data_IF_726348929523
#
_entry.id   IF_726348929523
#
_cell.length_a   1.000
_cell.length_b   1.000
_cell.length_c   1.000
_cell.angle_alpha   90.00
_cell.angle_beta   90.00
_cell.angle_gamma   90.00
#
_symmetry.space_group_name_H-M   'P 1'
#
loop_
_entity.id
_entity.type
_entity.pdbx_description
1 polymer ?
#
# COMPACT_ATOMS: atom_id res chain seq x y z
N UNK A 1 9.73 -15.91 -32.68
CA UNK A 1 9.87 -14.62 -32.58
C UNK A 1 8.68 -14.01 -32.11
N UNK A 2 8.59 -13.57 -30.75
CA UNK A 2 7.66 -12.30 -30.31
C UNK A 2 7.30 -10.88 -30.85
N UNK A 3 6.97 -10.50 -31.82
CA UNK A 3 6.48 -9.08 -32.80
C UNK A 3 6.88 -8.19 -31.25
N UNK A 4 8.19 -7.53 -31.37
CA UNK A 4 8.17 -6.79 -30.46
C UNK A 4 6.75 -5.57 -30.56
N UNK A 5 5.67 -5.48 -29.87
CA UNK A 5 4.83 -4.48 -29.70
C UNK A 5 5.68 -3.14 -29.19
N UNK A 6 5.47 -2.25 -29.97
CA UNK A 6 5.42 -0.71 -29.47
C UNK A 6 5.33 -0.55 -27.80
N UNK A 7 6.46 0.51 -27.07
CA UNK A 7 6.38 0.51 -25.75
C UNK A 7 4.96 1.25 -25.70
N UNK A 8 4.73 1.22 -24.39
CA UNK A 8 3.32 2.03 -24.14
C UNK A 8 3.97 3.41 -23.19
N UNK A 9 3.24 4.41 -23.93
CA UNK A 9 3.65 5.87 -23.30
C UNK A 9 2.71 6.46 -22.53
N UNK A 10 3.48 6.89 -21.51
CA UNK A 10 3.02 7.42 -20.52
C UNK A 10 3.29 8.61 -19.84
N UNK A 11 3.22 9.81 -19.63
CA UNK A 11 3.68 11.05 -19.13
C UNK A 11 3.01 11.63 -17.55
N UNK A 12 3.94 12.12 -16.91
CA UNK A 12 3.69 12.50 -15.50
C UNK A 12 4.54 11.18 -14.60
N UNK A 13 4.18 11.51 -13.47
CA UNK A 13 4.82 10.97 -12.46
C UNK A 13 3.21 10.35 -11.49
N UNK A 14 2.22 10.91 -11.63
CA UNK A 14 1.32 10.99 -11.34
C UNK A 14 0.72 8.93 -11.33
N UNK A 15 0.48 7.96 -10.31
CA UNK A 15 0.22 6.51 -10.36
C UNK A 15 1.67 5.99 -11.27
N UNK A 16 2.79 6.38 -11.02
CA UNK A 16 3.77 5.88 -11.57
C UNK A 16 4.39 4.35 -10.92
N UNK A 17 3.98 4.14 -9.40
CA UNK A 17 3.83 2.65 -9.20
C UNK A 17 3.17 1.83 -10.03
N UNK A 18 2.12 2.37 -9.91
CA UNK A 18 0.69 1.10 -10.24
C UNK A 18 1.53 1.28 -11.79
N UNK A 19 1.51 2.15 -12.39
CA UNK A 19 1.67 1.77 -13.92
C UNK A 19 3.14 0.59 -14.16
N UNK A 20 4.27 1.02 -13.21
CA UNK A 20 5.76 -0.10 -13.50
C UNK A 20 4.99 -1.69 -12.37
N UNK A 21 3.98 -1.52 -11.49
CA UNK A 21 3.43 -2.91 -11.25
C UNK A 21 1.98 -4.21 -12.74
N UNK A 22 1.66 -2.51 -13.71
CA UNK A 22 0.95 -3.28 -14.10
C UNK A 22 1.45 -3.61 -15.42
N UNK A 23 2.58 -3.05 -15.72
CA UNK A 23 3.66 -3.47 -16.91
C UNK A 23 3.99 -4.98 -16.63
N UNK A 24 4.91 -5.24 -15.09
CA UNK A 24 5.13 -6.27 -14.63
C UNK A 24 3.97 -7.08 -15.15
N UNK A 25 2.74 -7.34 -14.70
CA UNK A 25 1.45 -8.22 -14.38
C UNK A 25 1.29 -8.34 -15.78
N UNK A 26 1.46 -7.58 -16.80
CA UNK A 26 0.87 -7.61 -17.85
C UNK A 26 2.28 -7.36 -19.01
N UNK A 27 2.94 -8.02 -18.74
CA UNK A 27 4.24 -8.06 -19.39
C UNK A 27 4.84 -7.06 -20.44
N UNK A 28 4.48 -6.01 -20.52
CA UNK A 28 4.71 -4.79 -21.39
C UNK A 28 5.35 -4.08 -20.83
N UNK A 29 6.41 -3.39 -22.15
CA UNK A 29 7.10 -2.72 -22.29
C UNK A 29 6.48 -0.86 -21.85
N UNK A 30 7.34 -0.41 -20.63
CA UNK A 30 6.17 0.93 -20.37
C UNK A 30 7.57 2.15 -20.76
N UNK A 31 7.58 3.56 -21.15
CA UNK A 31 8.07 4.26 -21.53
C UNK A 31 7.17 5.46 -20.58
N UNK A 32 7.83 5.96 -19.62
CA UNK A 32 7.39 7.16 -18.72
C UNK A 32 7.98 7.97 -18.91
N UNK A 33 7.94 9.49 -19.55
CA UNK A 33 8.14 10.84 -19.70
C UNK A 33 7.40 11.82 -18.91
N UNK A 34 8.50 13.06 -18.98
CA UNK A 34 7.71 14.12 -18.10
C UNK A 34 7.48 13.74 -16.73
N UNK A 35 8.75 13.16 -15.90
CA UNK A 35 8.57 13.07 -14.49
C UNK A 35 9.05 14.41 -13.98
N UNK A 36 8.42 15.05 -13.70
CA UNK A 36 8.56 16.29 -12.76
C UNK A 36 9.55 17.65 -13.81
N UNK A 37 8.75 17.48 -14.74
CA UNK A 37 9.62 18.42 -15.62
C UNK A 37 9.53 19.27 -15.63
N UNK A 38 8.20 20.12 -15.32
CA UNK A 38 7.77 21.29 -14.44
C UNK A 38 8.34 21.84 -12.77
N UNK A 39 9.30 21.00 -12.00
CA UNK A 39 9.72 21.30 -11.08
C UNK A 39 11.42 21.98 -11.16
N UNK A 40 11.65 23.14 -11.15
CA UNK A 40 13.04 23.87 -11.31
C UNK A 40 14.25 23.31 -10.36
N UNK A 41 13.47 22.62 -8.95
CA UNK A 41 14.46 22.58 -8.14
C UNK A 41 14.59 21.24 -7.85
N UNK A 42 13.86 19.97 -8.24
CA UNK A 42 14.31 18.55 -7.90
C UNK A 42 13.50 18.20 -9.51
N UNK A 43 14.08 18.49 -10.48
CA UNK A 43 13.43 17.35 -11.92
C UNK A 43 13.52 15.95 -11.78
N UNK A 44 12.59 15.35 -12.05
CA UNK A 44 12.79 13.82 -12.74
C UNK A 44 12.64 13.07 -11.40
N UNK A 45 13.21 12.17 -11.15
CA UNK A 45 13.05 10.82 -10.11
C UNK A 45 12.93 11.28 -8.70
N UNK A 46 11.82 10.66 -7.63
CA UNK A 46 12.61 10.94 -6.45
C UNK A 46 12.70 9.99 -5.43
N UNK A 47 13.74 10.26 -4.74
CA UNK A 47 14.51 8.81 -4.05
C UNK A 47 13.62 7.74 -3.74
N UNK A 48 12.24 7.92 -3.42
CA UNK A 48 11.17 6.81 -3.10
C UNK A 48 11.08 6.11 -4.69
N UNK A 49 11.19 6.60 -5.34
CA UNK A 49 11.08 6.25 -7.17
C UNK A 49 12.24 5.03 -7.86
N UNK A 50 13.31 5.92 -7.16
CA UNK A 50 14.29 4.88 -7.70
C UNK A 50 14.60 3.89 -6.72
N UNK A 51 14.12 3.94 -5.01
CA UNK A 51 14.00 3.00 -4.44
C UNK A 51 13.50 1.82 -5.08
N UNK A 52 12.33 2.34 -5.10
CA UNK A 52 11.00 0.91 -5.83
C UNK A 52 12.05 0.67 -7.03
N UNK A 53 12.25 1.33 -8.35
CA UNK A 53 12.50 0.80 -9.71
C UNK A 53 14.00 -0.41 -8.55
N UNK A 54 14.49 -0.42 -7.58
CA UNK A 54 15.65 -1.01 -7.26
C UNK A 54 15.10 -2.50 -6.43
N UNK A 55 13.55 -2.21 -5.80
CA UNK A 55 12.96 -3.44 -5.32
C UNK A 55 12.41 -3.89 -6.33
N UNK A 56 11.71 -3.08 -7.30
CA UNK A 56 11.04 -4.32 -8.71
C UNK A 56 12.33 -4.80 -9.25
N UNK A 57 13.50 -4.63 -9.46
CA UNK A 57 14.73 -5.39 -10.17
C UNK A 57 15.11 -6.30 -8.79
N UNK A 58 14.71 -6.36 -8.24
CA UNK A 58 15.27 -7.17 -6.65
C UNK A 58 14.30 -8.40 -7.29
N UNK A 59 12.91 -8.23 -7.11
CA UNK A 59 11.87 -9.26 -7.21
C UNK A 59 11.02 -9.86 -8.44
N UNK A 60 12.22 -8.99 -9.42
CA UNK A 60 11.92 -9.67 -10.72
C UNK A 60 12.83 -10.24 -11.09
N UNK A 61 13.30 -11.19 -12.51
CA UNK A 61 14.42 -11.29 -13.14
C UNK A 61 14.28 -11.27 -14.59
N UNK A 62 15.40 -11.10 -15.48
CA UNK A 62 15.33 -10.70 -16.70
C UNK A 62 14.82 -8.67 -16.95
N UNK A 63 14.51 -8.18 -15.39
CA UNK A 63 13.88 -6.81 -16.00
C UNK A 63 15.08 -6.09 -16.74
N UNK A 64 14.68 -4.99 -17.44
CA UNK A 64 15.38 -4.03 -17.73
C UNK A 64 15.27 -3.00 -17.76
N UNK A 65 15.78 -1.29 -16.92
CA UNK A 65 15.60 -0.06 -16.69
C UNK A 65 16.57 0.94 -16.80
N UNK A 66 16.14 1.81 -18.08
CA UNK A 66 17.09 2.61 -18.07
C UNK A 66 16.07 3.89 -17.96
N UNK A 67 17.19 4.86 -17.37
CA UNK A 67 16.43 5.96 -16.89
C UNK A 67 17.81 7.23 -17.65
N UNK A 68 16.84 8.51 -18.21
CA UNK A 68 17.62 9.21 -18.73
C UNK A 68 18.70 9.89 -17.94
N UNK A 69 20.04 10.64 -18.55
CA UNK A 69 20.65 11.51 -17.37
C UNK A 69 19.96 12.54 -16.95
N UNK A 70 18.95 13.22 -17.27
CA UNK A 70 18.01 14.03 -16.44
C UNK A 70 17.14 13.47 -15.09
N UNK A 71 16.95 12.26 -15.27
CA UNK A 71 15.69 11.54 -15.01
C UNK A 71 14.46 11.22 -15.00
N UNK A 72 14.43 12.28 -15.82
CA UNK A 72 12.98 13.07 -16.59
C UNK A 72 11.83 12.02 -17.03
N UNK A 73 12.18 11.22 -17.52
CA UNK A 73 11.88 9.65 -18.51
C UNK A 73 12.88 8.41 -18.38
N UNK A 74 11.91 7.38 -18.15
CA UNK A 74 12.60 5.96 -17.65
C UNK A 74 11.65 4.82 -18.91
N UNK A 75 12.33 4.21 -19.40
CA UNK A 75 11.88 3.06 -20.00
C UNK A 75 12.00 1.25 -18.90
N UNK A 76 10.85 1.62 -19.06
CA UNK A 76 11.04 -0.19 -17.90
C UNK A 76 10.45 -1.13 -18.93
N UNK A 77 11.43 -2.34 -19.06
CA UNK A 77 11.18 -3.45 -19.85
C UNK A 77 11.29 -4.43 -18.90
N UNK A 78 9.94 -5.41 -18.63
CA UNK A 78 9.43 -6.13 -17.64
C UNK A 78 10.08 -7.44 -17.78
N UNK A 79 10.42 -7.63 -16.47
CA UNK A 79 10.95 -9.50 -16.61
C UNK A 79 9.87 -10.37 -15.94
N UNK A 80 10.32 -11.70 -15.55
CA UNK A 80 9.69 -12.31 -15.44
C UNK A 80 9.85 -11.90 -13.15
N UNK A 81 8.46 -12.20 -13.09
CA UNK A 81 8.19 -12.52 -11.33
C UNK A 81 8.48 -13.21 -10.84
N UNK A 82 9.61 -13.69 -10.36
CA UNK A 82 10.27 -14.77 -9.21
C UNK A 82 9.95 -14.91 -7.77
N UNK A 83 10.29 -13.74 -7.10
CA UNK A 83 9.76 -14.07 -5.95
C UNK A 83 10.97 -14.30 -5.08
N UNK A 84 11.24 -14.99 -4.29
CA UNK A 84 12.63 -15.33 -3.92
C UNK A 84 13.17 -17.21 -3.99
N UNK A 85 13.61 -16.97 -5.10
CA UNK A 85 13.83 -18.61 -5.47
C UNK A 85 14.97 -19.09 -5.30
N UNK A 86 15.46 -19.93 -4.86
CA UNK A 86 17.10 -20.74 -4.20
C UNK A 86 17.74 -20.63 -5.31
N UNK A 87 18.99 -19.54 -5.29
CA UNK A 87 19.87 -19.42 -5.92
C UNK A 87 19.34 -17.91 -6.97
N UNK A 88 18.40 -17.17 -6.77
CA UNK A 88 17.68 -15.94 -7.72
C UNK A 88 17.55 -15.04 -6.42
N UNK A 89 18.30 -13.96 -6.23
CA UNK A 89 17.78 -12.90 -5.62
C UNK A 89 17.66 -13.17 -3.88
N UNK A 90 17.22 -13.98 -3.17
CA UNK A 90 17.64 -14.04 -2.09
C UNK A 90 18.93 -14.59 -1.32
N UNK A 91 19.60 -13.91 -0.27
CA UNK A 91 20.08 -14.21 0.47
C UNK A 91 20.07 -15.94 0.85
N UNK A 92 21.53 -16.91 1.81
CA UNK A 92 21.52 -17.92 1.56
C UNK A 92 19.71 -18.69 2.55
N UNK A 93 19.09 -17.83 3.26
CA UNK A 93 18.14 -17.76 3.87
C UNK A 93 16.46 -17.62 2.83
N UNK A 94 16.99 -16.87 1.88
CA UNK A 94 15.95 -17.06 1.12
C UNK A 94 15.00 -16.21 0.88
N UNK A 95 15.29 -14.44 1.69
CA UNK A 95 14.89 -13.56 1.82
C UNK A 95 15.47 -12.00 1.23
N UNK A 96 14.84 -11.14 0.71
CA UNK A 96 15.30 -9.79 -0.17
C UNK A 96 15.26 -8.94 0.89
N UNK A 97 16.61 -8.55 1.36
CA UNK A 97 16.58 -7.46 2.07
C UNK A 97 16.70 -6.03 1.13
N UNK A 98 16.17 -5.43 1.12
CA UNK A 98 15.63 -4.01 0.39
C UNK A 98 15.97 -2.47 1.20
N UNK A 99 17.37 -1.67 1.29
CA UNK A 99 17.51 -1.30 2.48
C UNK A 99 16.76 0.21 1.58
N UNK A 100 15.74 1.38 2.42
CA UNK A 100 15.69 1.80 2.49
C UNK A 100 16.60 3.29 2.37
N UNK A 101 16.87 4.64 1.75
CA UNK A 101 17.59 5.28 2.26
C UNK A 101 17.01 6.63 3.12
N UNK A 102 18.06 7.32 4.03
CA UNK A 102 17.33 8.31 4.81
C UNK A 102 16.75 9.36 3.86
N UNK A 103 16.53 9.75 2.68
CA UNK A 103 15.82 10.63 2.05
C UNK A 103 14.77 10.35 1.77
N UNK A 104 14.24 9.18 2.05
CA UNK A 104 12.97 8.70 1.58
C UNK A 104 11.58 9.63 3.21
N UNK A 105 10.85 10.10 2.00
CA UNK A 105 9.73 10.69 3.23
C UNK A 105 8.57 10.54 2.65
N UNK A 106 8.32 9.02 2.22
CA UNK A 106 6.75 7.92 2.01
C UNK A 106 6.66 7.00 3.19
N UNK A 107 5.91 6.89 3.22
CA UNK A 107 5.88 5.63 4.43
C UNK A 107 6.13 4.06 3.88
N UNK A 108 6.16 3.10 4.60
CA UNK A 108 6.86 2.15 3.91
C UNK A 108 5.42 1.13 3.15
N UNK A 109 4.09 1.66 3.76
CA UNK A 109 2.78 1.32 2.52
C UNK A 109 2.98 1.51 1.21
N UNK A 110 3.46 3.01 0.90
CA UNK A 110 4.13 3.02 -0.63
C UNK A 110 5.03 2.06 -1.58
N UNK A 111 6.04 0.72 -0.86
CA UNK A 111 6.42 0.20 -1.53
C UNK A 111 5.53 -1.57 -1.09
N UNK A 112 4.90 -1.28 0.34
CA UNK A 112 4.03 -2.64 0.68
C UNK A 112 2.69 -2.88 -0.51
N UNK A 113 2.27 -1.55 -0.64
CA UNK A 113 0.67 -2.22 -1.43
C UNK A 113 1.19 -2.69 -2.73
N UNK A 114 1.86 -2.11 -3.72
CA UNK A 114 2.41 -2.11 -5.14
C UNK A 114 3.06 -3.47 -4.96
N UNK A 115 3.88 -3.98 -4.05
CA UNK A 115 4.56 -5.44 -3.88
C UNK A 115 3.51 -6.78 -3.10
N UNK A 116 2.25 -6.53 -2.29
CA UNK A 116 1.09 -7.37 -2.38
C UNK A 116 0.58 -7.37 -3.66
N UNK A 117 0.61 -6.22 -4.79
CA UNK A 117 -0.51 -6.58 -5.84
C UNK A 117 0.42 -7.86 -6.42
N UNK A 118 1.96 -7.79 -6.73
CA UNK A 118 2.92 -8.13 -7.44
C UNK A 118 2.78 -10.24 -6.57
N UNK A 119 2.77 -9.44 -5.58
CA UNK A 119 2.96 -10.99 -4.82
C UNK A 119 2.23 -12.55 -5.06
N UNK A 120 1.23 -12.73 -5.24
CA UNK A 120 1.06 -13.34 -5.72
C UNK A 120 0.65 -14.23 -6.70
N UNK A 121 1.29 -13.52 -7.60
CA UNK A 121 1.58 -13.72 -9.26
C UNK A 121 3.06 -13.97 -9.66
N UNK A 122 3.71 -14.24 -8.31
CA UNK A 122 5.35 -14.44 -8.67
C UNK A 122 5.35 -15.92 -8.60
N UNK A 123 6.59 -16.60 -9.02
CA UNK A 123 6.56 -18.13 -9.01
C UNK A 123 7.19 -18.62 -7.78
N UNK A 124 7.81 -18.17 -6.83
CA UNK A 124 8.07 -19.09 -5.55
C UNK A 124 7.82 -17.66 -4.56
N UNK A 125 7.51 -18.07 -3.71
CA UNK A 125 7.31 -17.33 -2.00
C UNK A 125 7.96 -15.75 -2.13
N UNK A 126 7.22 -14.46 -1.82
CA UNK A 126 7.60 -13.49 -1.05
C UNK A 126 7.93 -13.62 -0.17
N UNK A 127 9.47 -12.99 0.10
CA UNK A 127 9.86 -12.66 1.68
C UNK A 127 11.09 -11.77 1.68
N UNK A 128 10.35 -10.39 1.55
CA UNK A 128 10.91 -9.09 1.80
C UNK A 128 11.06 -8.70 3.39
N UNK A 129 12.11 -8.00 3.07
CA UNK A 129 12.66 -7.14 4.49
C UNK A 129 13.33 -5.87 4.50
N UNK A 130 12.43 -5.00 4.21
CA UNK A 130 12.74 -3.69 4.70
C UNK A 130 13.28 -3.19 5.51
N UNK A 131 14.44 -2.84 5.71
CA UNK A 131 15.62 -2.11 6.50
C UNK A 131 15.95 -1.00 6.14
N UNK A 132 17.04 0.03 7.09
CA UNK A 132 17.64 1.04 6.74
C UNK A 132 17.14 2.42 7.20
N UNK A 133 17.95 3.18 7.29
CA UNK A 133 17.63 4.36 7.89
C UNK A 133 16.18 5.26 7.56
N UNK A 134 15.96 5.17 6.33
CA UNK A 134 14.63 5.89 5.64
C UNK A 134 13.09 4.90 5.73
N UNK A 135 13.06 3.91 6.73
CA UNK A 135 11.93 2.96 6.65
C UNK A 135 11.35 3.62 7.39
N UNK A 136 9.70 4.41 7.60
CA UNK A 136 8.57 4.94 8.17
C UNK A 136 7.77 3.82 7.94
N UNK A 137 7.44 3.04 9.46
CA UNK A 137 5.96 2.14 9.38
C UNK A 137 4.94 3.08 9.76
N UNK A 138 4.76 3.98 10.05
CA UNK A 138 3.64 4.90 10.38
C UNK A 138 3.10 5.86 8.99
N UNK A 139 1.38 6.06 9.71
CA UNK A 139 1.02 7.09 8.48
C UNK A 139 2.12 7.95 8.12
N UNK A 140 1.86 9.10 7.01
CA UNK A 140 2.77 9.99 6.86
C UNK A 140 1.68 10.98 6.27
N UNK A 141 2.08 12.25 6.52
CA UNK A 141 1.05 13.45 5.75
C UNK A 141 1.27 13.47 4.35
N UNK A 142 1.78 12.77 3.55
CA UNK A 142 0.97 13.05 1.77
C UNK A 142 -0.12 11.56 1.97
N UNK A 143 -0.51 11.06 3.16
CA UNK A 143 -1.75 9.92 2.69
C UNK A 143 -0.95 8.49 3.00
N UNK A 144 0.01 8.51 3.21
CA UNK A 144 0.14 7.08 3.30
C UNK A 144 -0.10 6.14 4.27
N UNK A 145 -0.79 5.04 4.04
CA UNK A 145 -1.29 3.86 5.15
C UNK A 145 0.18 3.90 6.40
N UNK A 146 -0.77 3.68 7.45
CA UNK A 146 0.30 2.55 8.23
C UNK A 146 0.21 1.14 8.12
N UNK A 147 1.83 0.76 8.70
CA UNK A 147 1.78 -1.17 8.51
C UNK A 147 0.97 -1.47 9.30
N UNK A 148 0.29 -0.99 10.24
CA UNK A 148 -0.96 -1.77 10.49
C UNK A 148 -1.85 -1.98 10.02
N UNK A 149 -2.61 -0.85 9.46
CA UNK A 149 -3.41 -0.70 8.49
C UNK A 149 -3.50 -1.51 7.24
N UNK A 150 -2.51 -1.43 6.23
CA UNK A 150 -1.76 -2.43 5.64
C UNK A 150 -2.18 -3.93 6.10
N UNK A 151 -1.84 -4.07 6.93
CA UNK A 151 -1.99 -5.79 7.86
C UNK A 151 -3.49 -6.20 8.08
N UNK A 152 -4.13 -5.25 8.62
CA UNK A 152 -5.34 -5.61 8.88
C UNK A 152 -6.45 -4.83 8.13
N UNK A 153 -6.37 -4.32 7.28
CA UNK A 153 -7.19 -3.60 6.50
C UNK A 153 -7.18 -4.33 4.90
N UNK A 154 -5.89 -3.88 4.43
CA UNK A 154 -5.62 -4.87 3.03
C UNK A 154 -5.36 -6.49 2.98
N UNK A 155 -4.53 -6.73 4.12
CA UNK A 155 -4.35 -8.11 3.99
C UNK A 155 -5.69 -8.95 3.75
N UNK A 156 -6.90 -8.75 4.76
CA UNK A 156 -7.78 -9.18 4.58
C UNK A 156 -8.66 -9.62 3.43
N UNK A 157 -8.74 -8.77 2.82
CA UNK A 157 -8.98 -8.08 1.40
C UNK A 157 -8.58 -9.58 0.06
N UNK A 158 -7.54 -9.83 0.48
CA UNK A 158 -6.75 -11.07 -0.55
C UNK A 158 -7.68 -11.94 -0.07
N UNK A 159 -8.08 -12.31 1.25
CA UNK A 159 -8.53 -14.29 1.21
C UNK A 159 -9.90 -13.84 0.36
N UNK A 160 -10.89 -12.89 0.62
CA UNK A 160 -11.93 -12.97 -0.61
C UNK A 160 -11.71 -12.83 -2.19
N UNK A 161 -10.39 -13.25 -2.38
CA UNK A 161 -9.68 -13.20 -3.72
C UNK A 161 -9.36 -14.71 -3.57
N UNK A 162 -9.42 -15.57 -3.04
CA UNK A 162 -8.97 -16.92 -2.61
C UNK A 162 -7.20 -17.09 -1.98
N UNK A 163 -6.70 -16.01 -1.67
CA UNK A 163 -5.38 -15.80 -1.18
C UNK A 163 -5.13 -15.31 0.20
N UNK A 164 -5.12 -16.56 0.84
CA UNK A 164 -5.03 -16.70 2.33
C UNK A 164 -3.66 -17.71 3.05
N UNK A 165 -3.12 -18.44 2.78
CA UNK A 165 -2.28 -19.16 3.33
C UNK A 165 -1.08 -18.52 2.82
N UNK A 166 -0.16 -18.57 4.24
CA UNK A 166 0.94 -18.29 4.88
C UNK A 166 1.49 -16.82 3.98
N UNK A 167 0.02 -15.77 4.74
CA UNK A 167 0.54 -14.48 3.94
C UNK A 167 0.66 -13.75 5.35
N UNK A 168 1.65 -13.12 6.10
CA UNK A 168 2.51 -12.45 7.56
C UNK A 168 3.42 -11.19 7.02
N UNK A 169 2.79 -9.80 7.84
CA UNK A 169 3.55 -8.75 7.90
C UNK A 169 3.99 -8.63 9.17
N UNK A 170 5.15 -9.09 9.39
CA UNK A 170 5.56 -8.85 10.51
C UNK A 170 6.37 -7.42 10.90
N UNK A 171 6.00 -6.70 12.14
CA UNK A 171 6.70 -5.56 12.34
C UNK A 171 7.66 -6.04 13.75
N UNK A 172 9.31 -5.34 13.14
CA UNK A 172 10.59 -5.85 13.90
C UNK A 172 10.72 -4.77 14.25
N UNK A 173 10.44 -3.63 14.23
CA UNK A 173 10.98 -1.78 14.65
C UNK A 173 10.00 -1.37 14.08
N UNK A 174 9.20 -0.53 14.72
CA UNK A 174 8.03 0.99 14.56
C UNK A 174 9.16 1.86 14.62
N UNK A 175 8.63 3.26 13.59
CA UNK A 175 9.53 4.34 13.53
C UNK A 175 8.25 5.35 12.75
N UNK A 176 8.14 6.44 13.34
CA UNK A 176 7.27 7.66 12.70
C UNK A 176 8.40 8.11 11.49
N UNK A 177 8.28 9.24 11.06
CA UNK A 177 8.83 10.54 10.55
C UNK A 177 9.48 11.20 11.23
N UNK A 178 10.64 11.25 10.81
CA UNK A 178 11.79 12.22 11.40
C UNK A 178 11.68 13.71 11.14
N UNK A 179 12.41 14.76 11.79
CA UNK A 179 12.41 16.18 11.83
C UNK A 179 12.53 16.40 9.92
N UNK A 180 11.60 17.04 9.60
CA UNK A 180 11.97 16.99 7.90
C UNK A 180 10.91 16.14 7.17
N UNK A 181 10.78 15.72 7.82
CA UNK A 181 9.64 14.17 7.30
C UNK A 181 10.09 12.91 6.59
N UNK A 182 11.53 13.05 6.92
CA UNK A 182 12.61 11.77 6.29
C UNK A 182 12.98 11.07 7.39
N UNK A 183 13.33 9.68 6.99
CA UNK A 183 13.84 8.84 8.03
C UNK A 183 13.03 8.26 9.09
N UNK A 184 13.05 6.83 9.40
CA UNK A 184 12.62 6.01 10.44
C UNK A 184 13.16 5.18 11.05
N UNK A 185 13.86 4.51 10.51
CA UNK A 185 15.21 2.95 10.79
C UNK A 185 13.79 2.25 11.30
N UNK A 186 12.95 2.13 11.20
CA UNK A 186 11.91 1.13 11.31
C UNK A 186 12.52 -0.67 10.42
N UNK A 187 11.71 -1.46 11.11
CA UNK A 187 12.39 -3.00 10.36
C UNK A 187 11.09 -3.35 9.99
N UNK A 188 10.25 -4.03 9.11
CA UNK A 188 9.33 -4.81 8.41
C UNK A 188 9.70 -5.90 7.50
N UNK A 189 9.09 -7.00 7.69
CA UNK A 189 9.22 -8.14 6.85
C UNK A 189 7.58 -8.62 6.63
N UNK A 190 7.88 -8.73 5.31
CA UNK A 190 6.72 -8.73 4.51
C UNK A 190 7.05 -10.97 3.84
N UNK A 191 6.00 -11.56 4.04
CA UNK A 191 5.78 -12.82 3.76
C UNK A 191 4.74 -13.28 3.12
N UNK A 192 4.74 -13.27 1.80
CA UNK A 192 3.48 -13.61 0.95
C UNK A 192 3.95 -15.41 0.54
N UNK A 193 3.36 -16.29 1.27
CA UNK A 193 3.61 -18.04 1.10
C UNK A 193 2.24 -18.87 0.33
N UNK A 194 1.68 -18.09 -0.34
CA UNK A 194 0.40 -18.39 -1.47
C UNK A 194 0.60 -17.34 -2.67
N UNK A 195 0.93 -18.55 -3.79
CA UNK A 195 0.62 -17.92 -5.09
C UNK A 195 -0.30 -18.57 -5.69
N UNK A 196 -1.00 -18.41 -6.43
CA UNK A 196 -2.07 -17.86 -6.84
C UNK A 196 -1.79 -18.51 -8.97
N UNK A 197 -2.71 -19.09 -9.46
CA UNK A 197 -2.70 -19.12 -10.96
C UNK A 197 -3.60 -17.72 -10.99
N UNK A 198 -4.73 -17.76 -11.11
CA UNK A 198 -5.55 -16.66 -11.27
C UNK A 198 -6.09 -16.50 -9.92
N UNK A 199 -6.70 -15.03 -9.90
CA UNK A 199 -7.53 -14.28 -8.85
C UNK A 199 -8.87 -14.70 -9.16
N UNK A 200 -9.26 -15.10 -7.97
CA UNK A 200 -10.94 -15.39 -7.85
C UNK A 200 -11.98 -14.30 -8.42
N UNK A 201 -12.99 -14.50 -9.10
CA UNK A 201 -13.80 -13.08 -9.27
C UNK A 201 -14.72 -12.75 -8.19
N UNK A 202 -14.69 -11.44 -7.98
CA UNK A 202 -15.41 -11.30 -6.39
C UNK A 202 -16.72 -10.23 -6.67
N UNK A 203 -17.71 -10.79 -6.25
CA UNK A 203 -19.26 -10.33 -6.37
C UNK A 203 -19.74 -9.87 -4.90
N UNK A 204 -19.02 -8.52 -4.99
CA UNK A 204 -19.23 -7.58 -3.51
C UNK A 204 -20.16 -6.51 -3.21
N UNK A 205 -21.37 -6.58 -3.59
CA UNK A 205 -22.76 -6.20 -3.77
C UNK A 205 -23.63 -5.45 -2.54
N UNK A 206 -22.77 -5.50 -1.22
CA UNK A 206 -23.46 -5.43 -0.65
C UNK A 206 -22.51 -4.66 1.19
N UNK A 207 -22.92 -3.83 1.28
CA UNK A 207 -21.46 -3.13 1.99
C UNK A 207 -22.02 -3.81 3.55
N UNK A 208 -23.34 -4.45 3.86
CA UNK A 208 -23.94 -4.78 5.23
C UNK A 208 -23.81 -3.56 6.27
N UNK A 209 -23.87 -4.34 7.58
CA UNK A 209 -23.69 -3.41 8.81
C UNK A 209 -22.23 -3.80 9.52
N UNK A 210 -21.72 -2.40 9.78
CA UNK A 210 -20.51 -2.16 10.63
C UNK A 210 -20.41 -2.79 11.86
N UNK A 211 -20.36 -4.06 12.08
CA UNK A 211 -20.31 -4.89 12.88
C UNK A 211 -19.24 -4.88 14.71
N UNK A 212 -18.27 -4.19 14.17
CA UNK A 212 -16.90 -3.79 15.33
C UNK A 212 -16.31 -2.96 14.73
N UNK A 213 -15.33 -2.40 16.06
CA UNK A 213 -13.98 -1.52 15.19
C UNK A 213 -12.98 -1.84 16.09
N UNK A 214 -11.76 -1.77 15.64
CA UNK A 214 -10.28 -2.99 15.90
C UNK A 214 -9.63 -1.80 15.60
N UNK A 215 -8.26 -1.53 16.06
CA UNK A 215 -7.37 -0.34 15.95
C UNK A 215 -6.11 -0.93 16.67
N UNK A 216 -5.50 -0.40 16.43
CA UNK A 216 -3.68 -0.30 17.02
C UNK A 216 -3.78 1.29 17.17
N UNK A 217 -3.28 1.81 18.48
CA UNK A 217 -2.75 2.67 18.76
C UNK A 217 -1.12 2.93 19.31
N UNK A 218 0.22 3.32 18.06
CA UNK A 218 1.11 2.48 18.63
C UNK A 218 2.02 4.52 19.04
N UNK A 219 3.05 3.69 19.97
CA UNK A 219 3.94 5.11 20.27
C UNK A 219 5.34 4.20 20.45
N UNK A 220 6.09 5.60 19.95
CA UNK A 220 7.33 5.34 19.43
C UNK A 220 8.49 5.84 20.29
N UNK A 221 8.83 5.93 20.81
CA UNK A 221 9.85 6.87 21.92
C UNK A 221 9.18 7.60 23.05
N UNK A 222 7.70 7.93 23.24
CA UNK A 222 7.28 8.43 23.98
C UNK A 222 6.33 7.68 25.06
N UNK A 223 6.00 8.42 26.04
CA UNK A 223 4.78 7.44 27.04
C UNK A 223 4.49 6.69 26.79
N UNK A 224 3.55 5.33 27.00
CA UNK A 224 2.34 4.94 26.83
C UNK A 224 1.27 5.54 27.33
N UNK A 225 1.66 6.62 28.05
CA UNK A 225 0.14 7.06 28.57
C UNK A 225 -0.64 8.12 27.51
N UNK A 226 0.15 8.18 26.24
CA UNK A 226 -0.55 9.19 25.30
C UNK A 226 -1.49 8.09 24.34
N UNK A 227 -1.09 6.33 24.43
CA UNK A 227 -2.10 5.51 23.69
C UNK A 227 -3.32 5.51 24.41
N UNK A 228 -3.51 5.28 25.74
CA UNK A 228 -3.84 5.25 26.60
C UNK A 228 -5.13 6.53 26.92
N UNK A 229 -4.87 8.34 26.04
CA UNK A 229 -5.51 9.09 26.16
C UNK A 229 -6.45 9.00 25.07
N UNK A 230 -5.17 8.36 23.36
CA UNK A 230 -6.21 8.30 22.18
C UNK A 230 -6.79 7.33 22.22
N UNK A 231 -6.75 6.21 22.94
CA UNK A 231 -7.68 5.10 23.40
C UNK A 231 -8.99 5.86 23.91
N UNK A 232 -9.12 6.39 24.87
CA UNK A 232 -10.07 7.06 25.69
C UNK A 232 -11.14 8.04 24.73
N UNK A 233 -10.21 8.83 23.83
CA UNK A 233 -10.93 9.67 23.09
C UNK A 233 -11.30 9.37 21.74
N UNK A 234 -11.21 8.37 21.39
CA UNK A 234 -11.55 7.36 20.13
C UNK A 234 -12.80 6.97 20.62
N UNK A 235 -12.97 6.03 21.68
CA UNK A 235 -13.79 5.56 22.33
C UNK A 235 -15.09 6.29 22.85
N UNK A 236 -15.03 7.46 23.22
CA UNK A 236 -15.53 8.46 23.67
C UNK A 236 -16.58 8.91 21.94
N UNK A 237 -16.05 9.13 21.12
CA UNK A 237 -16.77 9.49 19.93
C UNK A 237 -17.31 8.22 19.58
N UNK A 238 -16.95 6.76 19.33
CA UNK A 238 -17.56 5.52 19.00
C UNK A 238 -18.02 4.74 19.44
N UNK A 239 -17.87 4.66 20.57
CA UNK A 239 -18.80 3.99 21.81
C UNK A 239 -20.25 4.48 21.38
N UNK A 240 -21.45 5.44 21.01
CA UNK A 240 -22.39 5.37 21.25
C UNK A 240 -23.01 4.77 19.76
N UNK A 241 -22.21 4.41 19.01
CA UNK A 241 -22.63 3.86 17.65
C UNK A 241 -22.29 2.78 17.19
N UNK A 242 -21.01 2.35 17.76
CA UNK A 242 -21.01 0.94 18.27
C UNK A 242 -19.83 0.81 19.42
N UNK A 243 -20.74 -0.54 20.24
CA UNK A 243 -20.32 -0.85 21.58
C UNK A 243 -19.43 -1.65 21.63
N UNK A 244 -18.72 -2.43 19.98
CA UNK A 244 -17.40 -3.80 20.42
C UNK A 244 -16.20 -2.91 19.72
N UNK A 245 -15.97 -1.91 20.43
CA UNK A 245 -14.98 -1.24 19.43
C UNK A 245 -13.35 -1.14 20.90
N UNK A 246 -12.36 -2.02 19.91
CA UNK A 246 -11.35 -2.72 20.65
C UNK A 246 -10.18 -1.93 19.82
N UNK A 247 -9.14 -1.13 20.94
CA UNK A 247 -7.85 -0.59 20.42
C UNK A 247 -7.00 -1.07 21.34
N UNK A 248 -6.17 -1.71 20.70
CA UNK A 248 -4.36 -2.10 21.16
C UNK A 248 -3.47 -1.04 21.50
N UNK A 249 -2.76 -1.40 22.20
CA UNK A 249 -1.62 -0.51 22.76
C UNK A 249 -0.66 -0.74 22.29
N UNK A 250 0.35 -0.91 21.48
CA UNK A 250 1.65 -0.96 21.12
C UNK A 250 2.64 0.26 21.24
N UNK A 251 3.67 -0.31 22.83
CA UNK A 251 4.27 0.93 23.23
C UNK A 251 6.14 0.38 22.59
N UNK A 252 6.71 0.81 21.58
CA UNK A 252 8.24 0.61 21.44
C UNK A 252 9.09 1.71 21.65
N UNK A 253 9.93 1.31 22.21
CA UNK A 253 11.44 1.84 22.04
C UNK A 253 11.62 3.21 20.44
N UNK A 254 12.63 3.95 20.97
CA UNK A 254 12.86 4.32 19.26
C UNK A 254 14.00 4.32 18.91
N UNK A 255 14.15 3.71 17.62
CA UNK A 255 14.77 3.38 16.78
C UNK A 255 16.03 4.23 16.72
N UNK A 256 17.19 3.58 16.83
CA UNK A 256 19.17 3.99 17.03
C UNK A 256 19.30 4.02 15.42
N UNK A 257 19.49 5.32 14.73
CA UNK A 257 20.37 5.04 14.16
C UNK A 257 22.02 5.71 14.08
N UNK A 258 23.21 5.46 13.29
CA UNK A 258 24.17 5.57 13.27
C UNK A 258 24.14 6.76 13.02
N UNK A 259 24.79 8.07 13.62
CA UNK A 259 25.09 9.35 13.41
C UNK A 259 26.23 9.76 13.93
N UNK A 260 27.67 9.47 12.73
CA UNK A 260 28.86 9.69 13.71
C UNK A 260 29.08 11.01 13.49
N UNK A 261 29.48 12.24 14.59
CA UNK A 261 29.68 12.82 14.53
C UNK A 261 31.22 13.52 15.25
N UNK A 262 31.95 14.38 14.53
CA UNK A 262 33.12 14.52 14.69
C UNK A 262 33.62 14.17 16.17
N UNK A 263 32.92 15.06 17.24
CA UNK A 263 33.80 14.07 18.33
C UNK A 263 33.67 12.48 18.87
N UNK A 264 32.02 12.17 18.44
CA UNK A 264 32.35 11.08 18.43
C UNK A 264 31.93 9.51 17.71
N UNK A 265 32.44 9.26 16.91
CA UNK A 265 32.17 8.19 15.94
C UNK A 265 30.98 6.98 16.18
N UNK A 266 30.73 7.08 17.43
CA UNK A 266 29.88 6.10 18.18
C UNK A 266 28.36 6.42 18.30
N UNK A 267 28.45 8.17 18.31
CA UNK A 267 27.17 8.63 18.67
C UNK A 267 25.93 7.71 17.41
N UNK A 268 24.81 7.66 18.76
CA UNK A 268 23.71 6.96 17.87
C UNK A 268 22.57 8.04 18.05
N UNK A 269 21.67 8.56 17.28
CA UNK A 269 21.01 9.53 17.45
C UNK A 269 19.29 8.95 17.48
N UNK A 270 18.58 8.85 18.37
CA UNK A 270 17.26 8.71 18.01
C UNK A 270 15.87 9.52 16.73
N UNK A 271 15.30 8.38 16.29
CA UNK A 271 14.92 9.03 15.22
C UNK A 271 13.48 8.51 15.26
N UNK A 272 12.74 8.87 13.97
CA UNK A 272 11.41 8.53 14.55
C UNK A 272 10.60 8.15 15.68
N UNK A 273 10.30 9.48 16.70
CA UNK A 273 9.91 9.60 17.54
C UNK A 273 8.37 10.02 17.05
N UNK A 274 7.15 9.29 18.20
CA UNK A 274 6.17 9.89 17.12
C UNK A 274 4.61 8.93 18.09
N UNK A 275 3.64 9.28 17.84
CA UNK A 275 2.52 8.16 18.28
C UNK A 275 1.62 8.39 16.99
N UNK A 276 0.47 7.46 17.00
CA UNK A 276 -0.45 7.77 16.36
C UNK A 276 -1.51 6.58 16.25
N UNK A 277 -2.83 6.76 15.69
CA UNK A 277 -3.84 5.96 15.72
C UNK A 277 -3.98 5.74 14.67
N UNK A 278 -4.23 3.57 14.78
CA UNK A 278 -4.58 3.46 13.32
C UNK A 278 -6.43 2.72 13.55
N UNK A 279 -7.67 3.17 12.61
CA UNK A 279 -8.55 2.20 13.15
C UNK A 279 -9.26 1.55 12.40
N UNK A 280 -10.05 0.31 12.21
CA UNK A 280 -10.21 -0.35 10.91
C UNK A 280 -11.94 -0.85 11.51
N UNK A 281 -13.11 -0.35 10.74
CA UNK A 281 -14.13 -1.32 10.74
C UNK A 281 -14.29 -2.25 9.89
N UNK A 282 -15.10 -2.93 10.92
CA UNK A 282 -15.53 -4.49 10.08
C UNK A 282 -16.78 -4.82 10.16
N UNK A 283 -17.27 -4.92 8.67
CA UNK A 283 -18.56 -5.01 8.42
C UNK A 283 -19.36 -6.47 8.77
N UNK A 284 -20.41 -6.78 8.51
CA UNK A 284 -21.07 -8.02 8.26
C UNK A 284 -20.72 -9.12 7.10
N UNK A 285 -20.21 -8.36 6.00
CA UNK A 285 -20.49 -9.14 4.63
C UNK A 285 -18.67 -9.18 4.59
N UNK A 286 -17.71 -8.91 5.32
CA UNK A 286 -16.07 -8.52 5.55
C UNK A 286 -15.83 -7.31 4.51
N UNK A 287 -16.71 -6.28 3.98
CA UNK A 287 -15.87 -4.88 3.78
C UNK A 287 -15.10 -4.53 5.10
N UNK A 288 -14.07 -3.54 4.65
CA UNK A 288 -13.06 -3.26 5.92
C UNK A 288 -13.20 -1.82 5.40
N UNK A 289 -13.11 -0.85 6.60
CA UNK A 289 -12.55 0.62 6.31
C UNK A 289 -11.74 1.16 7.16
N UNK A 290 -10.60 1.64 6.84
CA UNK A 290 -9.34 2.19 7.60
C UNK A 290 -9.11 3.17 7.58
N UNK A 291 -8.99 4.15 8.74
CA UNK A 291 -7.92 5.81 8.52
C UNK A 291 -7.56 5.43 9.92
N UNK A 292 -6.51 6.10 9.56
CA UNK A 292 -5.07 6.27 10.30
C UNK A 292 -4.66 7.99 10.10
N UNK A 293 -4.35 8.21 11.43
CA UNK A 293 -3.92 9.62 11.95
C UNK A 293 -2.39 9.60 12.75
N UNK A 294 -1.25 10.22 12.50
CA UNK A 294 -0.31 10.25 13.04
C UNK A 294 0.06 11.58 13.62
N UNK A 295 0.86 11.83 14.90
CA UNK A 295 1.24 13.17 15.27
C UNK A 295 1.72 13.99 14.14
N UNK A 296 1.54 15.24 14.09
CA UNK A 296 2.62 15.94 13.55
C UNK A 296 4.21 15.84 13.63
N UNK A 297 4.72 16.23 12.75
CA UNK A 297 6.15 16.27 12.85
C UNK A 297 7.23 17.34 13.63
N UNK A 298 6.75 18.22 13.83
CA UNK A 298 6.71 19.33 14.47
C UNK A 298 6.51 19.68 15.52
N UNK A 299 5.41 18.52 16.37
CA UNK A 299 4.94 18.10 17.45
C UNK A 299 4.00 18.91 17.79
N UNK A 300 2.91 19.13 18.91
CA UNK A 300 2.07 20.48 19.36
C UNK A 300 0.56 20.21 19.34
N UNK A 301 0.19 18.31 18.92
CA UNK A 301 -0.89 18.35 19.23
C UNK A 301 -1.39 17.42 20.21
N UNK A 302 -2.54 17.58 21.17
CA UNK A 302 -2.62 17.01 22.36
C UNK A 302 -2.91 15.22 21.49
N UNK A 303 -3.18 13.98 22.29
CA UNK A 303 -3.15 12.69 22.23
C UNK A 303 -4.68 12.47 21.87
N UNK A 304 -5.40 13.15 21.96
CA UNK A 304 -7.05 13.43 22.65
C UNK A 304 -7.61 14.22 21.26
N UNK A 305 -6.87 15.05 21.13
CA UNK A 305 -7.39 15.84 19.77
C UNK A 305 -6.71 14.14 18.51
N UNK A 306 -5.94 14.08 17.95
CA UNK A 306 -5.78 12.86 17.57
C UNK A 306 -6.53 11.61 17.34
N UNK A 307 -6.66 11.17 18.58
CA UNK A 307 -7.99 10.45 18.63
C UNK A 307 -9.37 10.00 18.23
N UNK A 308 -9.55 11.86 18.12
CA UNK A 308 -10.53 12.18 18.08
C UNK A 308 -10.83 12.64 16.50
N UNK A 309 -9.74 12.80 16.03
CA UNK A 309 -9.65 13.43 14.59
C UNK A 309 -9.78 11.82 13.12
N UNK A 310 -9.14 10.69 13.96
CA UNK A 310 -9.21 9.58 13.68
C UNK A 310 -10.56 8.77 13.42
N UNK A 311 -11.51 9.08 14.90
CA UNK A 311 -12.59 8.39 14.65
C UNK A 311 -13.49 8.87 13.88
N UNK A 312 -13.63 10.62 13.70
CA UNK A 312 -14.45 11.09 12.73
C UNK A 312 -13.80 11.17 11.34
N UNK A 313 -12.51 10.93 11.39
CA UNK A 313 -12.39 10.56 9.61
C UNK A 313 -12.66 9.05 9.14
N UNK A 314 -12.57 7.64 10.48
CA UNK A 314 -13.20 6.93 10.06
C UNK A 314 -14.47 7.00 10.08
N UNK A 315 -15.37 7.57 10.54
CA UNK A 315 -16.94 8.05 10.38
C UNK A 315 -17.00 8.69 8.99
N UNK A 316 -16.12 9.54 8.32
CA UNK A 316 -16.35 10.19 6.97
C UNK A 316 -16.07 8.54 5.98
N UNK A 317 -15.32 7.94 6.20
CA UNK A 317 -14.96 6.71 5.15
C UNK A 317 -15.97 6.06 5.92
N UNK A 318 -16.49 5.60 6.30
CA UNK A 318 -17.74 5.08 6.11
C UNK A 318 -18.96 5.80 5.95
N UNK A 319 -19.09 6.70 6.20
CA UNK A 319 -20.53 8.11 5.69
C UNK A 319 -19.86 8.24 3.78
N UNK A 320 -18.82 7.69 3.32
CA UNK A 320 -18.88 8.23 1.91
C UNK A 320 -19.27 6.10 1.08
N UNK A 321 -19.33 5.40 1.88
CA UNK A 321 -20.23 4.28 1.49
C UNK A 321 -19.54 2.99 0.83
N UNK A 322 -20.20 2.54 0.37
CA UNK A 322 -19.68 1.29 -1.16
C UNK A 322 -18.66 0.47 0.05
N UNK A 323 -18.55 -0.61 -0.71
CA UNK A 323 -17.87 -2.23 0.17
C UNK A 323 -16.39 -1.88 0.32
N UNK A 324 -15.74 -0.47 -0.47
CA UNK A 324 -14.34 -0.48 -0.18
C UNK A 324 -14.00 0.65 -0.29
N UNK A 325 -13.29 0.85 0.83
CA UNK A 325 -12.60 2.07 1.21
C UNK A 325 -11.41 2.79 0.08
N UNK A 326 -11.18 3.94 -0.10
CA UNK A 326 -10.68 4.76 -0.99
C UNK A 326 -9.06 4.13 -0.84
N UNK A 327 -8.55 4.08 -0.40
CA UNK A 327 -7.07 3.24 0.00
C UNK A 327 -6.80 1.92 -0.42
N UNK A 328 -7.81 0.97 -0.15
CA UNK A 328 -7.92 -0.11 -0.66
C UNK A 328 -8.54 -0.52 -2.41
N UNK A 329 -9.34 0.56 -2.66
CA UNK A 329 -9.56 0.98 -4.55
C UNK A 329 -8.92 0.02 -5.44
N UNK A 330 -7.62 0.67 -5.54
CA UNK A 330 -6.20 0.66 -6.58
C UNK A 330 -6.25 -1.14 -6.28
N UNK A 331 -5.91 -1.66 -5.13
CA UNK A 331 -5.38 -2.46 -5.16
C UNK A 331 -6.53 -4.15 -5.49
N UNK A 332 -8.27 -3.31 -5.07
CA UNK A 332 -8.67 -4.71 -5.30
C UNK A 332 -9.40 -4.54 -6.96
N UNK A 333 -9.60 -3.15 -7.63
CA UNK A 333 -9.76 -3.60 -9.16
C UNK A 333 -8.52 -3.77 -9.85
N UNK A 334 -7.36 -3.99 -9.02
CA UNK A 334 -5.71 -4.09 -9.82
C UNK A 334 -6.52 -5.51 -9.47
N UNK A 335 -6.55 -6.31 -8.50
CA UNK A 335 -6.75 -7.72 -8.77
C UNK A 335 -8.04 -8.41 -9.35
N UNK A 336 -9.03 -7.59 -9.75
CA UNK A 336 -10.15 -7.90 -10.27
C UNK A 336 -9.76 -7.98 -11.88
N UNK A 337 -9.20 -7.01 -12.12
CA UNK A 337 -8.79 -6.62 -14.18
C UNK A 337 -7.80 -8.11 -14.33
N UNK A 338 -6.96 -8.79 -13.53
CA UNK A 338 -5.72 -9.78 -13.48
C UNK A 338 -6.42 -11.20 -13.28
N UNK A 339 -7.75 -11.31 -12.38
CA UNK A 339 -9.16 -12.14 -12.15
C UNK A 339 -9.35 -13.11 -13.83
N UNK A 340 -10.10 -14.42 -13.28
CA UNK A 340 -10.18 -14.81 -14.81
C UNK A 340 -11.40 -14.01 -15.54
N UNK A 341 -11.55 -14.84 -16.97
CA UNK A 341 -12.20 -13.90 -17.90
C UNK A 341 -13.94 -13.86 -17.67
N UNK A 342 -13.84 -13.46 -16.42
CA UNK A 342 -15.20 -13.18 -15.91
C UNK A 342 -15.57 -11.81 -15.46
N UNK A 343 -16.85 -12.28 -14.88
CA UNK A 343 -17.71 -9.99 -14.83
C UNK A 343 -17.08 -10.13 -13.44
N UNK A 344 -16.01 -9.47 -12.14
CA UNK A 344 -16.15 -9.39 -10.90
C UNK A 344 -16.83 -7.90 -10.87
N UNK A 345 -18.17 -7.77 -9.64
CA UNK A 345 -18.93 -6.59 -9.92
C UNK A 345 -18.43 -6.67 -7.88
N UNK A 346 -17.95 -5.06 -7.75
CA UNK A 346 -17.96 -4.43 -6.74
C UNK A 346 -18.77 -3.01 -6.53
N UNK A 347 -19.61 -2.84 -5.53
CA UNK A 347 -20.44 -1.43 -5.04
C UNK A 347 -19.23 -0.88 -4.60
N UNK A 348 -18.89 0.61 -5.33
CA UNK A 348 -18.28 1.74 -4.28
C UNK A 348 -19.18 2.95 -4.45
N UNK A 349 -19.03 3.65 -3.33
CA UNK A 349 -19.49 4.73 -2.78
C UNK A 349 -18.95 5.85 -4.38
N UNK A 350 -19.82 7.04 -4.82
CA UNK A 350 -19.64 7.68 -5.59
C UNK A 350 -18.00 8.66 -5.91
N UNK A 351 -18.13 9.13 -4.72
CA UNK A 351 -16.82 10.13 -3.88
C UNK A 351 -15.53 9.13 -4.00
N UNK A 352 -15.69 7.69 -3.99
CA UNK A 352 -14.54 6.93 -4.03
C UNK A 352 -13.80 6.91 -6.05
N UNK A 353 -14.72 7.11 -6.58
CA UNK A 353 -14.59 6.91 -8.22
C UNK A 353 -14.02 8.27 -8.48
N UNK A 354 -14.76 9.33 -8.16
CA UNK A 354 -14.71 10.62 -8.63
C UNK A 354 -13.32 11.22 -8.37
N UNK A 355 -12.65 10.24 -7.66
CA UNK A 355 -10.98 10.89 -7.09
C UNK A 355 -9.98 10.72 -7.94
N UNK A 356 -9.62 11.69 -8.55
CA UNK A 356 -8.63 11.55 -9.68
C UNK A 356 -7.57 10.53 -9.56
N UNK A 357 -6.95 9.81 -8.85
CA UNK A 357 -5.72 8.67 -8.82
C UNK A 357 -6.79 7.42 -9.52
N UNK A 358 -8.16 7.20 -8.87
CA UNK A 358 -8.98 6.23 -9.81
C UNK A 358 -9.24 6.56 -11.06
N UNK A 359 -9.67 7.87 -11.81
CA UNK A 359 -10.03 7.65 -13.27
C UNK A 359 -8.46 7.67 -13.63
N UNK A 360 -7.26 7.74 -13.08
CA UNK A 360 -6.28 7.82 -13.98
C UNK A 360 -5.74 6.82 -13.66
N UNK A 361 -6.10 5.14 -12.79
CA UNK A 361 -6.21 3.96 -12.82
C UNK A 361 -6.52 3.43 -13.90
N UNK A 362 -7.85 3.94 -13.61
CA UNK A 362 -8.92 3.15 -15.30
C UNK A 362 -8.23 3.39 -16.17
N UNK A 363 -7.57 4.47 -16.83
CA UNK A 363 -7.35 4.90 -17.98
C UNK A 363 -6.02 3.97 -17.85
N UNK A 364 -5.27 3.97 -16.82
CA UNK A 364 -3.81 3.14 -17.45
C UNK A 364 -4.15 1.48 -17.93
N UNK A 365 -5.07 1.36 -17.21
CA UNK A 365 -5.65 -0.50 -17.05
C UNK A 365 -6.31 -0.31 -18.97
N UNK A 366 -6.57 0.80 -18.83
CA UNK A 366 -7.64 0.47 -20.61
C UNK A 366 -6.00 0.35 -21.63
N UNK A 367 -5.48 1.16 -21.39
CA UNK A 367 -3.82 1.22 -22.12
C UNK A 367 -3.10 0.38 -22.50
N UNK A 368 -2.72 -0.43 -20.69
CA UNK A 368 -2.63 -1.85 -20.77
C UNK A 368 -3.41 -2.71 -21.69
N UNK A 369 -3.95 -2.47 -21.53
CA UNK A 369 -5.13 -3.33 -23.03
C UNK A 369 -6.32 -4.39 -22.15
N UNK A 370 -6.67 -3.78 -20.82
CA UNK A 370 -7.96 -4.21 -19.83
C UNK A 370 -9.17 -3.58 -20.52
N UNK A 371 -10.05 -4.53 -20.48
CA UNK A 371 -11.51 -4.21 -20.86
C UNK A 371 -12.10 -2.83 -19.90
N UNK A 372 -12.46 -1.38 -20.90
CA UNK A 372 -13.34 -0.63 -19.59
C UNK A 372 -14.17 -1.43 -18.23
N UNK A 373 -14.27 -0.55 -17.77
CA UNK A 373 -15.26 -0.92 -16.62
C UNK A 373 -16.31 -0.32 -17.20
N UNK A 374 -17.30 -1.07 -16.66
CA UNK A 374 -18.99 -1.18 -17.02
C UNK A 374 -19.84 -0.51 -15.51
N UNK A 375 -19.97 0.66 -15.85
CA UNK A 375 -20.73 1.35 -14.34
C UNK A 375 -22.13 1.64 -14.65
N UNK A 376 -22.99 0.83 -13.42
CA UNK A 376 -24.13 0.63 -13.10
C UNK A 376 -24.66 1.73 -11.89
N UNK A 377 -25.56 2.17 -11.94
CA UNK A 377 -25.99 2.68 -9.93
C UNK A 377 -26.99 1.56 -9.85
N UNK A 378 -26.51 1.38 -8.29
CA UNK A 378 -26.98 0.15 -7.29
C UNK A 378 -28.22 0.31 -7.12
N UNK A 379 -28.85 -0.67 -7.28
CA UNK A 379 -30.13 -1.16 -6.83
C UNK A 379 -30.79 -1.42 -5.65
N UNK A 380 -30.71 -0.14 -5.14
CA UNK A 380 -31.43 -0.32 -2.90
C UNK A 380 -31.06 1.23 -2.97
N UNK A 381 -31.97 0.77 -1.59
CA UNK A 381 -32.65 2.11 -0.43
C UNK A 381 -31.85 3.65 -0.13
N UNK A 382 -30.33 3.23 -0.96
CA UNK A 382 -29.76 4.37 -0.76
C UNK A 382 -30.10 5.36 -1.91
N UNK A 383 -31.15 6.52 -1.61
CA UNK A 383 -31.05 7.42 -3.02
C UNK A 383 -30.23 8.32 -3.36
N UNK A 384 -28.87 8.19 -2.80
CA UNK A 384 -28.07 8.91 -2.74
C UNK A 384 -26.51 7.57 -3.04
N UNK A 385 -26.14 7.49 -4.15
CA UNK A 385 -24.79 7.96 -4.15
C UNK A 385 -23.52 6.34 -4.82
N UNK A 386 -24.45 5.56 -4.71
CA UNK A 386 -23.16 4.29 -4.40
C UNK A 386 -23.62 3.57 -5.94
N UNK A 387 -22.34 3.36 -6.61
CA UNK A 387 -22.03 2.75 -8.17
C UNK A 387 -21.18 1.19 -7.75
N UNK A 388 -22.02 0.11 -8.85
CA UNK A 388 -21.71 -1.09 -8.81
C UNK A 388 -20.77 -1.05 -10.57
N UNK A 389 -19.35 -0.94 -10.05
CA UNK A 389 -18.66 -1.84 -11.12
C UNK A 389 -18.24 -2.55 -11.37
N UNK A 390 -18.40 -3.29 -12.66
CA UNK A 390 -18.13 -4.37 -13.07
C UNK A 390 -17.14 -4.70 -14.11
N UNK A 391 -16.30 -5.57 -13.82
CA UNK A 391 -14.82 -5.50 -14.37
C UNK A 391 -14.20 -6.49 -14.96
N UNK A 392 -14.46 -6.89 -16.21
CA UNK A 392 -14.17 -8.23 -16.68
C UNK A 392 -12.77 -8.02 -16.22
N UNK A 393 -12.33 -9.83 -15.83
CA UNK A 393 -10.82 -9.66 -15.78
C UNK A 393 -10.22 -10.44 -17.04
N UNK A 394 -8.80 -10.23 -17.24
CA UNK A 394 -8.05 -10.45 -18.51
C UNK A 394 -8.11 -11.78 -18.52
N UNK A 395 -7.86 -12.71 -17.58
CA UNK A 395 -7.16 -13.93 -17.14
C UNK A 395 -5.33 -14.01 -17.49
N UNK A 396 -4.95 -12.81 -17.38
CA UNK A 396 -3.79 -13.27 -16.86
C UNK A 396 -2.87 -13.16 -15.47
N UNK A 397 -2.43 -14.52 -15.57
CA UNK A 397 -2.25 -15.13 -14.39
C UNK A 397 -0.52 -15.25 -14.14
N UNK A 398 -0.57 -16.17 -12.95
CA UNK A 398 1.01 -16.26 -12.89
C UNK A 398 1.46 -16.82 -14.19
N UNK A 399 2.39 -16.29 -14.75
CA UNK A 399 2.92 -16.61 -16.18
C UNK A 399 4.35 -17.61 -15.87
N UNK A 400 4.80 -17.25 -14.44
CA UNK A 400 5.94 -18.23 -14.41
C UNK A 400 6.11 -19.36 -13.63
N UNK A 401 4.59 -20.10 -13.24
CA UNK A 401 4.69 -21.32 -12.57
C UNK A 401 4.56 -22.55 -13.07
N UNK A 402 5.20 -23.53 -13.29
CA UNK A 402 5.28 -25.21 -13.33
C UNK A 402 4.27 -25.36 -12.96
N UNK A 403 3.28 -25.67 -13.61
CA UNK A 403 1.81 -26.72 -14.01
C UNK A 403 2.17 -28.08 -13.28
N UNK A 404 2.77 -28.83 -11.89
CA UNK A 404 3.20 -29.90 -11.42
C UNK A 404 2.07 -30.87 -11.42
#
# INVERSE_FOLDING_TARGET
MATSQPPLRFTGHHNFVYRLVFATLAGRTVHISQIRSSNPTNPGLAPHEISFLRLLDAVTNGSQMEISYTGTIVVFKPGLITGCAAGVGGNSSGVINHELPANCTRGVSYFLLPLCLLAPFSKAPLRVQFTGPGVITSATPTGDMSVDSVRTAILPLYNQFGIFNNIELRILRRSNPGPRGGGGAGEVQLVFGHQIRLAKTLHLMNPGRVKRIRGVAYAVGVSGSNNARMIEAARGVLNPLVPDTYVFSDVSSAPLVPAPEKNNPAAKKKVGLGFGLSLVAESSTGCLYSADVISPVSGGQAPEDIGKQCAYQLLEVVAKGGCVAPAAAPTMLGLMTMGSEDVGRIQVGRDVIADESMIQLARDLTKFGAPGWGLRDAAGENENGDVVISVVGRGIGNVGRKVA
#
